data_IF_442035248666
#
_entry.id   IF_442035248666
#
_cell.length_a   1.000
_cell.length_b   1.000
_cell.length_c   1.000
_cell.angle_alpha   90.00
_cell.angle_beta   90.00
_cell.angle_gamma   90.00
#
_symmetry.space_group_name_H-M   'P 1'
#
loop_
_entity.id
_entity.type
_entity.pdbx_description
1 polymer ?
#
# COMPACT_ATOMS: atom_id res chain seq x y z
N UNK A 1 25.54 19.66 1.27
CA UNK A 1 24.29 20.77 1.11
C UNK A 1 24.43 20.68 -0.59
N UNK A 2 23.75 20.32 -1.10
CA UNK A 2 23.54 20.27 -2.74
C UNK A 2 22.92 21.93 -3.00
N UNK A 3 23.27 21.96 -4.07
CA UNK A 3 23.11 23.58 -4.88
C UNK A 3 21.20 22.98 -4.86
N UNK A 4 20.74 24.59 -4.18
CA UNK A 4 19.48 24.56 -4.56
C UNK A 4 18.86 24.85 -6.28
N UNK A 5 17.42 23.91 -6.21
CA UNK A 5 17.47 24.17 -7.12
C UNK A 5 16.16 24.81 -7.56
N UNK A 6 15.84 25.43 -8.96
CA UNK A 6 15.01 26.22 -9.40
C UNK A 6 13.65 25.71 -8.87
N UNK A 7 13.25 24.33 -8.82
CA UNK A 7 12.30 23.83 -8.13
C UNK A 7 12.03 23.11 -7.21
N UNK A 8 12.96 24.15 -6.52
CA UNK A 8 12.57 23.74 -4.92
C UNK A 8 11.34 23.97 -4.40
N UNK A 9 10.78 23.72 -3.76
CA UNK A 9 9.07 24.79 -2.94
C UNK A 9 9.34 24.43 -1.68
N UNK A 10 8.72 25.54 -0.64
CA UNK A 10 8.59 25.87 0.50
C UNK A 10 6.85 25.93 0.40
N UNK A 11 6.49 25.39 1.26
CA UNK A 11 4.61 25.28 1.93
C UNK A 11 4.51 26.71 2.10
N UNK A 12 3.52 27.39 2.08
CA UNK A 12 2.55 28.52 2.60
C UNK A 12 1.28 28.20 3.09
N UNK A 13 0.88 27.00 2.76
CA UNK A 13 -0.46 26.56 3.57
C UNK A 13 -0.50 25.30 3.51
N UNK A 14 -1.69 24.77 4.39
CA UNK A 14 -2.22 23.80 4.22
C UNK A 14 -3.45 23.45 4.67
N UNK A 15 -4.64 22.71 4.18
CA UNK A 15 -5.74 22.31 4.51
C UNK A 15 -5.82 20.67 4.47
N UNK A 16 -6.79 20.68 5.79
CA UNK A 16 -6.65 19.07 5.87
C UNK A 16 -7.93 19.05 5.95
N UNK A 17 -9.13 17.54 5.69
CA UNK A 17 -9.79 17.32 5.53
C UNK A 17 -9.96 15.73 5.93
N UNK A 18 -10.66 15.32 6.81
CA UNK A 18 -11.11 14.01 6.75
C UNK A 18 -12.87 13.85 6.11
N UNK A 19 -12.96 12.71 5.24
CA UNK A 19 -13.85 12.17 4.34
C UNK A 19 -13.83 10.69 5.43
N UNK A 20 -15.78 10.29 6.13
CA UNK A 20 -15.89 9.03 6.23
C UNK A 20 -16.44 8.36 5.13
N UNK A 21 -15.71 7.15 4.29
CA UNK A 21 -15.67 6.55 3.44
C UNK A 21 -16.56 5.25 4.23
N UNK A 22 -17.85 4.89 3.62
CA UNK A 22 -18.51 3.86 4.08
C UNK A 22 -17.99 2.77 3.66
N UNK A 23 -18.17 1.23 3.96
CA UNK A 23 -18.13 0.30 3.37
C UNK A 23 -19.65 -0.77 3.68
N UNK A 24 -19.91 -1.12 2.11
CA UNK A 24 -21.11 -1.90 2.18
C UNK A 24 -20.69 -2.99 1.01
N UNK A 25 -20.57 -4.28 0.94
CA UNK A 25 -20.62 -5.09 2.67
C UNK A 25 -19.49 -4.64 3.56
N UNK A 26 -19.76 -4.79 4.67
CA UNK A 26 -18.55 -4.04 5.51
C UNK A 26 -17.41 -5.13 5.24
N UNK A 27 -16.12 -4.68 5.52
CA UNK A 27 -15.05 -5.45 5.38
C UNK A 27 -14.17 -5.91 6.56
N UNK A 28 -13.76 -7.36 6.51
CA UNK A 28 -13.21 -7.77 8.04
C UNK A 28 -11.95 -7.61 8.19
N UNK A 29 -11.67 -7.15 8.92
CA UNK A 29 -9.84 -7.20 8.94
C UNK A 29 -9.96 -7.31 10.49
N UNK A 30 -8.72 -8.67 10.50
CA UNK A 30 -8.06 -9.27 11.84
C UNK A 30 -9.99 -9.27 13.14
N UNK A 31 -10.55 -10.33 12.05
CA UNK A 31 -11.60 -10.90 12.75
C UNK A 31 -12.97 -10.02 12.97
N UNK A 32 -12.61 -8.22 12.92
CA UNK A 32 -13.32 -7.14 13.12
C UNK A 32 -14.39 -6.67 11.73
N UNK A 33 -15.24 -6.82 11.60
CA UNK A 33 -15.91 -5.86 10.66
C UNK A 33 -15.94 -4.90 10.54
N UNK A 34 -15.43 -3.72 10.17
CA UNK A 34 -15.19 -2.03 9.68
C UNK A 34 -16.26 -1.82 8.56
N UNK A 35 -16.71 -0.59 9.19
CA UNK A 35 -18.19 -0.17 8.40
C UNK A 35 -18.13 1.12 7.72
N UNK A 36 -16.76 1.28 8.33
CA UNK A 36 -16.28 3.04 7.50
C UNK A 36 -15.06 2.88 7.53
N UNK A 37 -13.92 3.81 6.73
CA UNK A 37 -12.52 4.21 7.05
C UNK A 37 -13.06 5.81 6.71
N UNK A 38 -11.45 6.39 7.42
CA UNK A 38 -11.25 7.59 7.29
C UNK A 38 -10.28 7.94 6.14
N UNK A 39 -10.90 8.66 5.38
CA UNK A 39 -9.71 9.26 4.43
C UNK A 39 -8.97 11.08 4.94
N UNK A 40 -7.84 10.68 5.15
CA UNK A 40 -7.16 11.83 5.11
C UNK A 40 -6.99 12.58 3.81
N UNK A 41 -6.91 13.38 3.72
CA UNK A 41 -6.81 14.74 2.50
C UNK A 41 -6.48 16.04 2.64
N UNK A 42 -5.38 16.44 2.17
CA UNK A 42 -4.46 17.44 2.24
C UNK A 42 -3.98 18.12 0.68
N UNK A 43 -4.55 19.45 1.25
CA UNK A 43 -4.57 20.44 -0.09
C UNK A 43 -3.51 21.58 0.69
N UNK A 44 -1.97 21.16 -0.21
CA UNK A 44 -1.27 21.57 0.55
C UNK A 44 -1.01 23.27 -0.89
N UNK A 45 -0.47 24.28 -0.25
CA UNK A 45 -0.08 25.74 -1.03
C UNK A 45 1.28 25.66 -1.38
N UNK A 46 2.09 26.00 -2.17
CA UNK A 46 3.76 25.84 -2.26
C UNK A 46 3.94 27.24 -3.37
N UNK A 47 5.28 27.69 -2.70
CA UNK A 47 5.79 28.29 -4.07
C UNK A 47 7.00 27.71 -4.21
N UNK A 48 7.48 27.57 -4.96
CA UNK A 48 8.75 27.28 -5.95
C UNK A 48 9.78 28.50 -6.20
N UNK A 49 11.04 28.26 -5.99
CA UNK A 49 12.28 29.48 -5.85
C UNK A 49 11.97 29.83 -6.86
N UNK A 50 11.66 29.66 -7.95
CA UNK A 50 11.75 30.46 -9.61
C UNK A 50 9.95 30.65 -9.23
N UNK A 51 9.57 31.58 -8.07
CA UNK A 51 8.16 32.36 -8.35
C UNK A 51 7.17 31.32 -8.48
N UNK A 52 7.42 30.24 -9.38
CA UNK A 52 6.01 29.45 -9.65
C UNK A 52 4.97 29.11 -8.31
N UNK A 53 3.78 28.95 -8.34
CA UNK A 53 2.95 28.64 -7.37
C UNK A 53 1.59 27.27 -7.75
N UNK A 54 1.87 26.29 -7.08
CA UNK A 54 0.92 25.42 -7.16
C UNK A 54 0.14 25.01 -5.99
N UNK A 55 -1.45 24.63 -6.10
CA UNK A 55 -1.42 23.38 -4.74
C UNK A 55 -1.70 21.92 -5.14
N UNK A 56 -1.03 21.37 -4.25
CA UNK A 56 -1.12 19.59 -4.20
C UNK A 56 -2.34 19.18 -3.48
N UNK A 57 -2.20 18.22 -4.26
CA UNK A 57 -3.50 17.31 -3.48
C UNK A 57 -2.51 15.98 -2.80
N UNK A 58 -2.92 15.52 -1.26
CA UNK A 58 -2.72 14.79 -1.21
C UNK A 58 -3.61 13.10 -0.57
N UNK A 59 -3.62 12.22 -0.23
CA UNK A 59 -4.61 11.47 0.24
C UNK A 59 -4.29 10.37 0.77
N UNK A 60 -4.56 9.90 2.18
CA UNK A 60 -4.59 8.29 2.77
C UNK A 60 -5.38 8.05 2.88
N UNK A 61 -5.40 6.36 3.15
CA UNK A 61 -6.96 5.66 4.31
C UNK A 61 -6.22 5.54 5.57
N UNK A 62 -6.68 6.11 6.86
CA UNK A 62 -6.13 6.01 7.74
C UNK A 62 -7.03 4.56 8.64
N UNK A 63 -6.37 3.56 7.99
CA UNK A 63 -6.80 2.08 8.42
C UNK A 63 -6.36 1.60 10.32
N UNK A 64 -7.14 2.20 10.76
CA UNK A 64 -6.95 1.79 12.48
C UNK A 64 -6.66 0.31 12.30
N UNK A 65 -7.63 -0.04 12.34
CA UNK A 65 -7.09 -1.97 12.65
C UNK A 65 -5.98 -2.37 11.64
N UNK A 66 -5.77 -2.20 10.79
CA UNK A 66 -4.07 -2.21 10.01
C UNK A 66 -3.12 -1.86 10.62
N UNK A 67 -3.19 -0.06 10.61
CA UNK A 67 -2.03 0.36 11.46
C UNK A 67 -1.55 -0.01 12.64
N UNK A 68 -2.70 -0.23 13.82
CA UNK A 68 -2.73 -0.11 14.99
C UNK A 68 -3.90 -1.19 15.55
N UNK A 69 -3.51 -2.81 15.45
CA UNK A 69 -4.58 -3.34 15.64
C UNK A 69 -4.32 -3.76 17.57
N UNK A 70 -5.31 -2.82 18.16
CA UNK A 70 -5.23 -2.96 19.35
C UNK A 70 -6.68 -3.12 20.13
N UNK A 71 -6.92 -3.41 21.16
CA UNK A 71 -8.75 -2.94 21.99
C UNK A 71 -9.07 -1.93 22.33
N UNK A 72 -7.59 -1.81 23.16
CA UNK A 72 -7.60 -0.37 23.85
C UNK A 72 -6.73 0.53 23.26
N UNK A 73 -7.16 2.11 23.43
CA UNK A 73 -8.56 2.89 23.50
C UNK A 73 -9.07 2.09 22.21
N UNK A 74 -10.73 2.32 22.29
CA UNK A 74 -11.19 1.56 20.94
C UNK A 74 -10.45 2.40 19.29
N UNK A 75 -11.82 2.15 18.52
CA UNK A 75 -11.16 2.50 17.06
C UNK A 75 -11.24 3.81 16.87
N UNK A 76 -12.16 4.40 17.11
CA UNK A 76 -12.72 6.06 17.07
C UNK A 76 -11.52 7.32 18.08
N UNK A 77 -11.29 6.63 19.00
CA UNK A 77 -10.09 7.18 19.82
C UNK A 77 -8.50 6.95 19.34
N UNK A 78 -8.56 6.24 18.48
CA UNK A 78 -6.99 5.96 17.79
C UNK A 78 -7.51 6.74 16.25
N UNK A 79 -8.79 6.39 15.78
CA UNK A 79 -8.91 7.43 14.48
C UNK A 79 -8.51 8.92 14.87
N UNK A 80 -9.45 9.20 16.20
CA UNK A 80 -9.07 10.96 16.13
C UNK A 80 -7.21 11.21 16.65
N UNK A 81 -6.56 10.46 16.76
CA UNK A 81 -5.11 10.61 17.42
C UNK A 81 -4.53 10.72 16.10
N UNK A 82 -4.94 9.88 15.11
CA UNK A 82 -4.32 9.55 13.91
C UNK A 82 -4.89 10.66 12.81
N UNK A 83 -6.30 11.68 13.27
CA UNK A 83 -6.64 12.46 12.24
C UNK A 83 -5.67 13.45 12.86
N UNK A 84 -5.05 14.08 14.50
CA UNK A 84 -4.11 14.71 14.86
C UNK A 84 -2.77 14.94 14.71
N UNK A 85 -2.76 13.47 14.32
CA UNK A 85 -1.24 13.47 13.41
C UNK A 85 -1.14 13.79 12.17
N UNK A 86 -2.01 14.03 11.31
CA UNK A 86 -2.15 14.12 9.98
C UNK A 86 -1.77 16.02 10.09
N UNK A 87 -2.56 16.70 11.23
CA UNK A 87 -2.48 18.46 11.40
C UNK A 87 -0.97 18.41 11.86
N UNK A 88 -0.11 17.37 12.52
CA UNK A 88 1.46 17.79 13.18
C UNK A 88 2.00 17.81 12.04
N UNK A 89 1.94 16.46 11.46
CA UNK A 89 2.69 16.53 9.90
C UNK A 89 2.49 17.65 8.41
N UNK A 90 1.66 18.41 9.14
CA UNK A 90 1.06 19.73 8.13
C UNK A 90 1.88 20.73 8.31
N UNK A 91 2.00 20.49 9.79
CA UNK A 91 2.40 21.74 10.30
C UNK A 91 4.07 21.73 10.18
N UNK A 92 4.47 20.35 10.31
CA UNK A 92 6.06 20.56 10.25
C UNK A 92 6.52 20.68 8.84
N UNK A 93 5.59 20.60 7.87
CA UNK A 93 5.74 20.67 6.43
C UNK A 93 6.01 22.31 6.14
N UNK A 94 5.10 23.07 6.87
CA UNK A 94 5.15 24.43 6.85
C UNK A 94 5.70 25.39 7.55
N UNK A 95 6.38 24.96 8.57
CA UNK A 95 7.58 25.34 9.87
C UNK A 95 8.98 25.34 8.67
N UNK A 96 9.09 23.91 8.46
CA UNK A 96 9.54 23.10 7.49
C UNK A 96 10.96 24.15 6.82
N UNK A 97 11.79 23.41 6.34
CA UNK A 97 12.91 24.31 5.26
C UNK A 97 12.33 23.55 4.10
N UNK A 98 12.32 24.81 2.94
CA UNK A 98 11.95 23.89 2.03
C UNK A 98 12.93 23.03 0.71
N UNK A 99 12.57 22.55 -0.20
CA UNK A 99 13.53 21.74 -1.13
C UNK A 99 12.74 20.99 -2.09
N UNK A 100 13.66 19.89 -2.42
CA UNK A 100 12.64 19.42 -3.13
C UNK A 100 12.02 18.03 -2.13
N UNK A 101 10.18 17.20 -2.58
CA UNK A 101 10.38 15.76 -1.96
C UNK A 101 11.00 15.72 -0.82
N UNK A 102 12.21 14.99 -0.43
CA UNK A 102 13.10 14.75 -0.14
C UNK A 102 13.63 15.29 1.08
N UNK A 103 14.14 16.60 0.72
CA UNK A 103 14.61 17.12 1.48
C UNK A 103 13.10 17.57 2.72
N UNK A 104 12.17 17.58 2.44
CA UNK A 104 10.76 17.93 3.53
C UNK A 104 10.52 16.71 4.27
N UNK A 105 10.73 15.92 3.23
CA UNK A 105 10.20 14.51 4.12
C UNK A 105 11.44 13.72 5.07
N UNK A 106 12.31 13.84 4.37
CA UNK A 106 13.48 12.89 5.77
C UNK A 106 13.67 13.55 6.81
N UNK A 107 13.79 15.02 7.24
CA UNK A 107 13.57 15.81 8.62
C UNK A 107 12.64 14.70 9.60
N UNK A 108 11.32 14.97 8.99
CA UNK A 108 10.21 14.33 9.59
C UNK A 108 9.70 12.94 9.69
N UNK A 109 10.50 12.31 8.60
CA UNK A 109 10.51 10.38 8.33
C UNK A 109 11.96 10.15 9.69
N UNK A 110 12.78 10.72 9.97
CA UNK A 110 13.98 10.12 10.63
C UNK A 110 13.36 10.80 12.26
N UNK A 111 12.31 12.02 12.65
CA UNK A 111 12.09 12.07 14.06
C UNK A 111 10.71 11.57 14.37
N UNK A 112 10.03 10.72 13.50
CA UNK A 112 8.81 9.81 13.48
C UNK A 112 8.48 9.15 14.83
N UNK A 113 9.25 8.61 14.96
CA UNK A 113 9.35 8.12 16.40
C UNK A 113 9.09 9.00 17.93
N UNK A 114 9.72 10.40 17.38
CA UNK A 114 10.02 11.02 18.44
C UNK A 114 8.13 11.74 18.52
N UNK A 115 7.82 12.19 17.43
CA UNK A 115 6.33 12.91 17.59
C UNK A 115 5.64 11.97 17.74
N UNK A 116 5.62 10.20 17.44
CA UNK A 116 4.46 9.67 18.51
C UNK A 116 4.32 9.46 19.59
N UNK A 117 5.76 9.45 20.17
CA UNK A 117 6.05 9.34 21.44
C UNK A 117 5.31 11.16 22.20
N UNK A 118 5.49 11.88 21.54
CA UNK A 118 4.56 13.26 21.92
C UNK A 118 3.32 13.10 21.77
N UNK A 119 2.84 12.70 20.46
CA UNK A 119 1.98 12.29 20.13
C UNK A 119 0.90 11.68 21.30
N UNK A 120 1.45 10.83 21.66
CA UNK A 120 0.47 9.43 22.39
C UNK A 120 0.78 10.40 23.52
N UNK A 121 1.70 10.60 24.35
CA UNK A 121 1.77 11.74 25.61
C UNK A 121 0.63 12.55 25.99
N UNK A 122 0.52 13.32 25.01
CA UNK A 122 -0.67 14.33 24.74
C UNK A 122 -2.18 14.11 24.82
N UNK A 123 -2.27 12.81 23.83
CA UNK A 123 -3.44 12.18 23.88
C UNK A 123 -4.07 11.17 25.01
N UNK A 124 -2.58 10.81 25.93
CA UNK A 124 -3.19 9.80 26.80
C UNK A 124 -3.40 8.58 26.33
N UNK A 125 -3.06 8.11 25.32
CA UNK A 125 -3.43 7.19 24.76
C UNK A 125 -1.51 5.91 25.09
N UNK A 126 -1.97 4.85 24.17
CA UNK A 126 -0.67 3.78 24.31
C UNK A 126 0.67 4.17 23.36
N UNK A 127 1.50 3.81 23.01
CA UNK A 127 2.46 3.70 22.40
C UNK A 127 1.67 3.59 20.81
N UNK A 128 1.63 4.91 19.99
CA UNK A 128 1.34 4.40 18.85
C UNK A 128 2.30 3.56 17.76
N UNK A 129 1.70 2.27 16.86
CA UNK A 129 2.80 2.20 15.78
C UNK A 129 3.51 2.97 14.94
N UNK A 130 4.74 2.99 14.37
CA UNK A 130 5.16 3.88 13.39
C UNK A 130 4.51 3.23 12.14
N UNK A 131 3.73 2.38 11.77
CA UNK A 131 2.99 2.44 10.71
C UNK A 131 2.17 3.01 10.92
N UNK A 132 1.19 3.11 11.80
CA UNK A 132 0.29 4.31 11.75
C UNK A 132 0.88 5.82 11.94
N UNK A 133 2.08 6.39 12.02
CA UNK A 133 2.04 7.24 11.88
C UNK A 133 2.77 7.50 10.20
N UNK A 134 3.08 6.32 9.96
CA UNK A 134 3.64 6.53 7.88
C UNK A 134 2.12 6.68 7.77
N UNK A 135 0.82 6.11 7.74
CA UNK A 135 -0.04 6.48 7.04
C UNK A 135 -0.72 7.70 7.18
N UNK A 136 -0.72 8.60 8.62
CA UNK A 136 -0.66 10.15 8.71
C UNK A 136 -0.24 11.02 8.02
N UNK A 137 1.29 10.64 7.97
CA UNK A 137 2.35 11.35 7.40
C UNK A 137 2.00 11.21 5.21
N UNK A 138 1.74 9.92 5.36
CA UNK A 138 1.67 9.88 4.04
C UNK A 138 0.64 10.51 3.18
N UNK A 139 -0.75 11.03 3.61
CA UNK A 139 -1.16 12.28 2.56
C UNK A 139 -1.00 13.19 2.96
N UNK A 140 0.37 14.08 3.56
CA UNK A 140 0.89 15.08 3.48
C UNK A 140 2.22 14.88 2.42
N UNK A 141 2.66 14.15 2.72
CA UNK A 141 3.94 13.49 2.07
C UNK A 141 3.36 13.59 0.90
N UNK A 142 2.23 12.76 -0.16
CA UNK A 142 1.89 12.94 -1.16
C UNK A 142 1.27 14.40 -1.77
N UNK A 143 1.04 14.26 -0.56
CA UNK A 143 0.81 16.35 -1.31
C UNK A 143 1.74 17.20 -1.40
N UNK A 144 2.93 16.70 -0.99
CA UNK A 144 4.22 18.11 -1.18
C UNK A 144 4.66 17.18 -2.64
N UNK A 145 4.62 16.06 -3.03
CA UNK A 145 5.37 15.61 -4.33
C UNK A 145 4.18 15.96 -5.87
N UNK A 146 2.94 16.30 -5.46
CA UNK A 146 1.94 16.52 -6.41
C UNK A 146 2.65 18.36 -6.84
N UNK A 147 2.25 18.70 -4.85
CA UNK A 147 2.38 20.01 -5.73
C UNK A 147 4.13 20.95 -6.05
N UNK A 148 5.11 20.16 -5.60
CA UNK A 148 6.60 20.11 -6.47
C UNK A 148 6.36 20.14 -7.90
N UNK A 149 5.41 18.63 -8.33
CA UNK A 149 5.52 18.96 -9.79
C UNK A 149 4.60 19.49 -10.65
N UNK A 150 3.35 19.75 -9.93
CA UNK A 150 2.75 20.68 -10.69
C UNK A 150 3.37 22.39 -10.73
N UNK A 151 4.08 22.61 -9.84
CA UNK A 151 4.64 23.91 -9.77
C UNK A 151 5.68 23.80 -10.89
N UNK A 152 6.50 22.45 -11.05
CA UNK A 152 7.35 22.70 -12.05
C UNK A 152 6.27 22.17 -13.70
N UNK A 153 5.25 22.17 -13.69
CA UNK A 153 4.47 21.89 -14.44
C UNK A 153 4.95 20.16 -15.55
N UNK A 154 5.46 19.39 -14.92
CA UNK A 154 5.55 17.82 -15.03
C UNK A 154 5.53 16.93 -14.07
N UNK A 155 4.96 15.69 -14.82
CA UNK A 155 5.18 14.48 -14.26
C UNK A 155 6.34 14.37 -13.14
N UNK A 156 5.35 13.90 -11.73
CA UNK A 156 6.56 13.80 -10.40
C UNK A 156 7.33 12.71 -11.13
N UNK A 157 6.99 11.65 -11.75
CA UNK A 157 8.12 10.15 -12.30
C UNK A 157 9.16 11.08 -12.92
N UNK A 158 9.20 12.00 -13.69
CA UNK A 158 10.06 12.61 -14.68
C UNK A 158 10.99 13.08 -13.86
N UNK A 159 10.62 13.92 -12.24
CA UNK A 159 11.59 14.94 -11.60
C UNK A 159 12.28 14.10 -10.78
N UNK A 160 12.64 12.87 -10.36
CA UNK A 160 13.02 12.27 -9.76
C UNK A 160 14.63 11.68 -10.53
N UNK A 161 15.37 12.86 -10.72
CA UNK A 161 16.36 13.31 -11.61
C UNK A 161 17.38 14.05 -10.60
N UNK A 162 18.66 13.86 -10.99
CA UNK A 162 19.87 15.64 -10.93
C UNK A 162 19.48 16.55 -11.13
N UNK A 163 18.66 16.27 -12.12
CA UNK A 163 17.91 18.00 -12.93
C UNK A 163 17.54 18.62 -11.13
N UNK A 164 16.34 17.70 -11.04
CA UNK A 164 15.46 18.24 -9.49
C UNK A 164 15.51 17.68 -8.46
N UNK A 165 16.27 16.89 -8.24
CA UNK A 165 16.79 16.57 -6.68
C UNK A 165 18.08 16.76 -6.12
N UNK A 166 17.78 17.58 -4.68
CA UNK A 166 18.83 18.35 -3.76
C UNK A 166 20.20 17.20 -3.89
N UNK A 167 20.03 15.86 -3.46
CA UNK A 167 20.67 15.02 -2.70
C UNK A 167 20.58 13.77 -3.49
N UNK A 168 21.37 12.71 -3.74
CA UNK A 168 21.04 11.36 -4.36
C UNK A 168 20.98 10.50 -3.54
N UNK A 169 20.48 9.10 -3.59
CA UNK A 169 19.84 8.04 -2.52
C UNK A 169 21.28 7.27 -2.10
N UNK A 170 22.46 8.20 -1.63
CA UNK A 170 23.76 7.76 -0.74
C UNK A 170 22.80 7.71 0.75
N UNK A 171 22.35 8.81 0.79
CA UNK A 171 22.08 8.21 2.53
C UNK A 171 21.16 6.75 2.35
N UNK A 172 20.45 6.30 1.80
CA UNK A 172 19.44 5.28 1.28
C UNK A 172 20.76 4.42 1.04
N UNK A 173 21.83 4.23 1.14
CA UNK A 173 22.96 3.05 0.26
C UNK A 173 22.99 3.41 -0.90
N UNK A 174 22.38 4.11 -2.53
CA UNK A 174 22.83 3.97 -3.38
C UNK A 174 23.22 5.03 -3.46
N UNK A 175 24.88 5.94 -3.67
CA UNK A 175 25.29 6.87 -4.01
C UNK A 175 24.86 6.32 -5.35
N UNK A 176 25.39 8.24 -5.55
CA UNK A 176 25.12 8.48 -7.40
C UNK A 176 23.82 7.82 -8.19
N UNK A 177 22.83 7.49 -7.37
CA UNK A 177 21.37 7.08 -7.64
C UNK A 177 20.38 8.44 -7.51
N UNK A 178 19.41 8.25 -8.27
CA UNK A 178 18.30 9.03 -8.04
C UNK A 178 16.75 8.05 -7.90
N UNK A 179 15.85 8.36 -7.32
CA UNK A 179 14.82 7.10 -7.98
C UNK A 179 14.05 7.37 -9.11
N UNK A 180 14.39 8.22 -9.54
CA UNK A 180 14.25 8.13 -10.94
C UNK A 180 15.30 6.91 -12.34
N UNK A 181 16.01 6.68 -11.70
CA UNK A 181 17.18 5.47 -12.43
C UNK A 181 16.53 4.47 -12.37
N UNK A 182 15.83 4.20 -11.14
CA UNK A 182 15.14 2.66 -10.64
C UNK A 182 14.03 2.23 -11.66
N UNK A 183 13.34 3.32 -12.04
CA UNK A 183 11.76 3.34 -12.76
C UNK A 183 12.12 2.66 -13.98
N UNK A 184 10.93 1.96 -14.55
CA UNK A 184 11.10 1.82 -15.99
C UNK A 184 10.18 2.47 -16.68
N UNK A 185 10.06 2.03 -18.00
CA UNK A 185 8.79 2.51 -18.72
C UNK A 185 6.92 2.73 -18.13
N UNK A 186 6.28 3.53 -18.63
CA UNK A 186 5.20 3.48 -17.47
C UNK A 186 3.96 2.27 -18.15
N UNK A 187 3.48 1.46 -17.56
CA UNK A 187 2.62 0.97 -18.01
C UNK A 187 1.14 1.48 -18.23
N UNK A 188 0.52 1.45 -19.60
CA UNK A 188 -1.03 1.60 -19.74
C UNK A 188 -2.15 1.26 -19.23
N UNK A 189 -1.26 -0.23 -18.38
CA UNK A 189 -2.44 -0.53 -18.32
C UNK A 189 -1.88 -1.68 -17.00
N UNK A 190 -2.89 -2.02 -15.96
CA UNK A 190 -2.35 -2.73 -14.38
C UNK A 190 -3.07 -3.64 -13.81
N UNK A 191 -2.40 -4.67 -14.62
CA UNK A 191 -3.56 -6.06 -13.86
C UNK A 191 -4.19 -5.85 -12.31
N UNK A 192 -5.34 -6.38 -12.32
CA UNK A 192 -6.04 -6.29 -10.66
C UNK A 192 -5.76 -7.70 -10.11
N UNK A 193 -5.46 -7.04 -8.86
CA UNK A 193 -5.74 -8.66 -7.76
C UNK A 193 -7.13 -8.08 -7.34
N UNK A 194 -8.16 -9.53 -7.43
CA UNK A 194 -9.16 -9.65 -6.31
C UNK A 194 -9.15 -10.36 -5.00
N UNK A 195 -9.68 -9.35 -4.08
CA UNK A 195 -9.31 -10.14 -2.55
C UNK A 195 -10.95 -10.58 -2.28
N UNK A 196 -10.45 -12.01 -1.52
CA UNK A 196 -11.43 -12.53 -0.95
C UNK A 196 -11.17 -12.96 0.63
N UNK A 197 -12.40 -12.36 0.97
CA UNK A 197 -12.40 -12.67 3.02
C UNK A 197 -12.80 -14.25 2.85
N UNK A 198 -12.20 -14.54 3.96
CA UNK A 198 -12.58 -15.68 4.71
C UNK A 198 -13.88 -16.46 4.71
N UNK A 199 -15.13 -15.41 4.88
CA UNK A 199 -16.31 -15.84 4.46
C UNK A 199 -17.08 -15.22 2.90
N UNK A 200 -15.70 -14.97 1.99
CA UNK A 200 -16.70 -14.24 0.60
C UNK A 200 -17.37 -15.76 -0.23
N UNK A 201 -18.64 -15.80 -0.63
CA UNK A 201 -19.46 -16.89 -1.19
C UNK A 201 -18.09 -16.77 -3.10
N UNK A 202 -18.32 -18.07 -2.86
CA UNK A 202 -17.52 -18.53 -4.39
C UNK A 202 -18.35 -18.75 -5.08
N UNK A 203 -19.27 -19.12 -4.65
CA UNK A 203 -20.79 -19.50 -5.73
C UNK A 203 -21.96 -19.29 -5.25
N UNK A 204 -22.55 -19.23 -6.43
CA UNK A 204 -24.36 -18.20 -6.85
C UNK A 204 -25.10 -19.27 -5.17
N UNK A 205 -24.59 -20.34 -5.19
CA UNK A 205 -24.90 -21.59 -4.07
C UNK A 205 -24.94 -21.28 -2.74
N UNK A 206 -23.67 -20.49 -2.23
CA UNK A 206 -23.10 -20.03 -1.13
C UNK A 206 -23.92 -18.53 -0.82
N UNK A 207 -24.26 -17.50 -1.87
CA UNK A 207 -24.29 -16.40 -1.62
C UNK A 207 -25.77 -15.86 -1.30
N UNK A 208 -25.81 -14.95 -0.34
CA UNK A 208 -27.12 -14.14 -0.08
C UNK A 208 -27.61 -13.58 -1.09
N UNK A 209 -29.07 -13.38 -1.02
CA UNK A 209 -29.36 -12.82 -2.24
C UNK A 209 -29.00 -10.67 -2.53
N UNK A 210 -28.26 -11.06 -3.75
CA UNK A 210 -27.91 -9.82 -3.89
C UNK A 210 -26.24 -9.78 -4.12
N UNK A 211 -25.87 -10.73 -3.42
CA UNK A 211 -24.20 -10.56 -2.79
C UNK A 211 -23.45 -10.90 -4.09
N UNK A 212 -22.72 -10.63 -4.34
CA UNK A 212 -21.34 -10.99 -5.81
C UNK A 212 -20.76 -12.19 -5.28
N UNK A 213 -20.23 -13.29 -6.16
CA UNK A 213 -19.50 -14.35 -5.87
C UNK A 213 -18.62 -14.10 -6.54
N UNK A 214 -17.55 -14.85 -6.29
CA UNK A 214 -16.41 -15.02 -6.97
C UNK A 214 -16.02 -15.64 -8.75
N UNK A 215 -17.31 -16.35 -8.67
CA UNK A 215 -17.87 -16.93 -9.87
C UNK A 215 -18.19 -15.72 -10.90
N UNK A 216 -19.24 -14.42 -10.02
CA UNK A 216 -19.82 -13.39 -10.78
C UNK A 216 -18.56 -12.58 -11.11
N UNK A 217 -17.94 -12.66 -10.28
CA UNK A 217 -16.61 -11.25 -10.00
C UNK A 217 -15.78 -11.96 -11.31
N UNK A 218 -15.53 -12.96 -11.77
CA UNK A 218 -14.43 -13.18 -12.42
C UNK A 218 -15.44 -13.49 -14.04
N UNK A 219 -16.46 -13.43 -14.10
CA UNK A 219 -17.34 -13.64 -15.21
C UNK A 219 -17.44 -12.32 -15.56
N UNK A 220 -17.65 -11.51 -15.03
CA UNK A 220 -17.98 -9.90 -15.08
C UNK A 220 -16.70 -8.66 -15.26
N UNK A 221 -15.54 -9.25 -14.93
CA UNK A 221 -14.34 -8.81 -14.98
C UNK A 221 -13.27 -8.96 -15.32
N UNK A 222 -13.32 -10.68 -15.72
CA UNK A 222 -11.89 -11.20 -16.71
C UNK A 222 -10.94 -11.03 -15.68
N UNK A 223 -11.05 -11.42 -14.14
CA UNK A 223 -9.83 -11.19 -13.38
C UNK A 223 -9.63 -12.86 -13.10
N UNK A 224 -7.96 -12.86 -12.72
CA UNK A 224 -6.89 -13.87 -12.21
C UNK A 224 -5.96 -13.82 -11.11
N UNK A 225 -5.94 -12.84 -11.02
CA UNK A 225 -4.91 -13.06 -9.71
C UNK A 225 -6.09 -12.82 -8.56
N UNK A 226 -5.96 -13.66 -7.63
CA UNK A 226 -6.72 -13.82 -6.58
C UNK A 226 -5.95 -13.45 -5.30
N UNK A 227 -6.26 -12.99 -4.24
CA UNK A 227 -5.80 -12.76 -3.03
C UNK A 227 -6.88 -13.47 -2.07
N UNK A 228 -5.83 -14.23 -0.95
CA UNK A 228 -7.08 -15.04 0.07
C UNK A 228 -6.71 -14.16 1.29
N UNK A 229 -7.14 -13.68 2.40
CA UNK A 229 -7.29 -13.51 3.70
C UNK A 229 -7.75 -15.10 3.95
N UNK A 230 -6.68 -15.41 5.27
CA UNK A 230 -7.07 -16.27 5.94
C UNK A 230 -7.05 -16.04 7.51
N UNK A 231 -7.03 -17.14 8.35
CA UNK A 231 -7.69 -17.13 9.60
C UNK A 231 -6.51 -18.01 10.40
N UNK A 232 -5.88 -18.63 10.08
CA UNK A 232 -4.34 -19.05 11.15
C UNK A 232 -4.86 -20.46 11.10
N UNK A 233 -6.02 -21.25 10.51
CA UNK A 233 -6.32 -22.84 10.86
C UNK A 233 -5.60 -23.09 9.71
N UNK A 234 -4.42 -24.45 10.01
CA UNK A 234 -4.02 -24.60 8.67
C UNK A 234 -4.91 -25.72 7.80
N UNK A 235 -5.91 -26.42 8.50
CA UNK A 235 -6.90 -27.40 7.74
C UNK A 235 -7.73 -27.17 7.16
N UNK A 236 -8.55 -25.81 7.71
CA UNK A 236 -9.44 -25.08 7.25
C UNK A 236 -8.73 -24.00 6.01
N UNK A 237 -7.76 -23.46 6.47
CA UNK A 237 -7.42 -22.43 5.00
C UNK A 237 -7.00 -23.24 4.04
N UNK A 238 -6.29 -24.56 4.36
CA UNK A 238 -5.88 -25.57 3.00
C UNK A 238 -7.03 -25.57 2.36
N UNK A 239 -8.02 -26.20 3.19
CA UNK A 239 -9.62 -26.19 2.36
C UNK A 239 -9.75 -25.17 1.20
N UNK A 240 -9.60 -24.06 2.13
CA UNK A 240 -10.50 -22.69 1.68
C UNK A 240 -9.78 -22.24 0.16
N UNK A 241 -8.34 -22.15 0.44
CA UNK A 241 -7.19 -22.65 -0.78
C UNK A 241 -7.70 -23.47 -1.86
N UNK A 242 -7.72 -24.31 -1.72
CA UNK A 242 -8.16 -25.21 -2.96
C UNK A 242 -9.57 -25.20 -3.12
N UNK A 243 -10.59 -24.99 -2.67
CA UNK A 243 -12.01 -23.96 -2.84
C UNK A 243 -12.05 -23.37 -3.82
N UNK A 244 -11.19 -22.28 -3.23
CA UNK A 244 -11.00 -20.87 -4.03
C UNK A 244 -10.33 -21.26 -5.40
N UNK A 245 -9.21 -21.96 -5.30
CA UNK A 245 -8.60 -22.59 -6.60
C UNK A 245 -9.53 -23.43 -7.72
N UNK A 246 -10.50 -24.28 -7.26
CA UNK A 246 -11.07 -25.06 -7.81
C UNK A 246 -12.40 -24.11 -8.77
N UNK A 247 -12.76 -22.93 -8.02
CA UNK A 247 -13.84 -22.18 -8.53
C UNK A 247 -13.43 -21.55 -9.58
N UNK A 248 -11.92 -21.26 -8.99
CA UNK A 248 -11.24 -20.27 -10.62
C UNK A 248 -11.03 -20.85 -11.42
N UNK A 249 -10.23 -21.97 -11.20
CA UNK A 249 -9.82 -22.57 -12.74
C UNK A 249 -10.52 -23.28 -13.26
N UNK A 250 -12.14 -23.39 -12.86
CA UNK A 250 -13.59 -23.80 -13.55
C UNK A 250 -13.63 -22.81 -14.49
N UNK A 251 -13.28 -21.82 -14.83
CA UNK A 251 -13.23 -20.92 -15.76
C UNK A 251 -12.04 -20.40 -16.72
N UNK A 252 -10.90 -20.44 -15.79
CA UNK A 252 -9.75 -19.73 -16.61
C UNK A 252 -8.24 -20.97 -15.70
N UNK A 253 -7.66 -21.53 -17.15
CA UNK A 253 -6.29 -22.21 -16.61
C UNK A 253 -5.05 -21.41 -15.96
N UNK A 254 -5.09 -20.00 -15.96
CA UNK A 254 -3.93 -18.87 -15.67
C UNK A 254 -4.22 -18.45 -14.55
N UNK A 255 -5.02 -18.64 -13.18
CA UNK A 255 -5.02 -18.88 -12.11
C UNK A 255 -4.12 -18.53 -10.96
N UNK A 256 -3.79 -17.58 -10.55
CA UNK A 256 -2.58 -17.07 -9.42
C UNK A 256 -3.14 -16.46 -8.26
N UNK A 257 -2.65 -17.45 -6.84
CA UNK A 257 -2.74 -17.34 -5.72
C UNK A 257 -1.93 -16.49 -5.00
N UNK A 258 -2.56 -15.20 -4.33
CA UNK A 258 -1.53 -14.87 -3.13
C UNK A 258 -2.22 -15.20 -1.74
N UNK A 259 -1.50 -15.25 -0.64
CA UNK A 259 -2.01 -15.82 0.41
C UNK A 259 -1.56 -14.97 1.37
N UNK A 260 -2.61 -14.19 1.98
CA UNK A 260 -2.44 -13.02 2.77
C UNK A 260 -3.05 -13.38 4.70
N UNK A 261 -2.12 -14.07 5.38
CA UNK A 261 -2.96 -14.41 6.95
C UNK A 261 -3.25 -13.07 7.42
N UNK A 262 -2.94 -11.89 7.05
CA UNK A 262 -2.61 -10.57 8.33
C UNK A 262 -1.91 -11.07 9.54
N UNK A 263 -0.89 -11.49 9.73
CA UNK A 263 -0.40 -12.02 11.28
C UNK A 263 -0.89 -13.28 11.32
N UNK A 264 -1.67 -14.23 10.87
CA UNK A 264 -2.69 -15.06 11.65
C UNK A 264 -1.94 -16.04 12.11
N UNK A 265 -0.69 -16.25 11.69
CA UNK A 265 -0.02 -17.52 12.04
C UNK A 265 1.27 -17.33 13.32
N UNK A 266 1.17 -18.45 14.20
CA UNK A 266 2.12 -17.67 15.39
C UNK A 266 3.17 -18.90 15.18
N UNK A 267 3.65 -19.26 13.42
CA UNK A 267 4.83 -19.79 13.97
C UNK A 267 5.13 -20.60 12.33
N UNK A 268 5.97 -20.82 11.99
CA UNK A 268 6.64 -21.25 10.47
C UNK A 268 5.92 -22.33 10.43
N UNK A 269 6.01 -23.45 11.08
CA UNK A 269 5.48 -24.81 11.33
C UNK A 269 4.00 -25.16 11.09
N UNK A 270 3.19 -23.68 11.64
CA UNK A 270 1.80 -24.01 11.63
C UNK A 270 1.82 -23.70 9.92
N UNK A 271 2.32 -22.68 9.07
CA UNK A 271 2.19 -22.61 7.93
C UNK A 271 2.68 -23.30 7.20
N UNK A 272 3.74 -23.95 7.68
CA UNK A 272 4.24 -25.38 6.65
C UNK A 272 3.13 -26.26 7.14
N UNK A 273 2.72 -26.74 7.79
CA UNK A 273 1.61 -27.87 7.68
C UNK A 273 0.05 -27.73 6.72
N UNK A 274 -0.01 -26.06 6.93
CA UNK A 274 -0.73 -25.77 6.02
C UNK A 274 -0.57 -25.89 4.20
N UNK A 275 0.62 -25.63 3.96
CA UNK A 275 1.18 -25.92 2.91
C UNK A 275 0.92 -27.34 2.29
N UNK A 276 1.80 -28.09 3.42
CA UNK A 276 1.28 -29.49 3.26
C UNK A 276 0.10 -30.09 3.03
N UNK A 277 -0.78 -30.01 4.05
CA UNK A 277 -2.26 -30.27 3.44
C UNK A 277 -2.90 -29.77 2.16
N UNK A 278 -2.75 -28.54 2.27
CA UNK A 278 -2.80 -27.71 0.61
C UNK A 278 -2.01 -28.31 -0.64
N UNK A 279 -1.03 -29.01 -0.54
CA UNK A 279 -0.12 -30.05 -1.07
C UNK A 279 -1.18 -31.26 -1.28
N UNK A 280 -1.64 -31.92 -0.71
CA UNK A 280 -1.83 -33.25 -0.67
C UNK A 280 -3.50 -33.24 -1.03
N UNK A 281 -4.15 -32.08 -1.21
CA UNK A 281 -5.55 -31.68 -1.20
C UNK A 281 -5.52 -31.47 -2.80
N UNK A 282 -4.69 -30.61 -2.60
CA UNK A 282 -4.83 -29.70 -4.43
C UNK A 282 -3.58 -29.29 -4.71
N UNK A 283 -2.66 -30.04 -5.22
CA UNK A 283 -1.03 -29.99 -5.70
C UNK A 283 -1.38 -28.58 -7.19
N UNK A 284 -2.53 -28.83 -7.55
CA UNK A 284 -2.31 -27.52 -9.02
C UNK A 284 -2.83 -26.60 -7.92
N UNK A 285 -3.36 -26.35 -7.00
CA UNK A 285 -3.65 -24.83 -5.55
C UNK A 285 -2.28 -25.07 -5.42
N UNK A 286 -1.67 -25.35 -4.81
CA UNK A 286 -0.31 -25.19 -4.06
C UNK A 286 0.69 -24.42 -5.35
N UNK A 287 0.60 -25.33 -6.39
CA UNK A 287 1.30 -24.73 -7.23
C UNK A 287 1.49 -23.37 -7.84
N UNK A 288 0.09 -22.78 -7.35
CA UNK A 288 -0.61 -21.66 -8.16
C UNK A 288 -0.07 -20.20 -6.99
N UNK A 289 0.17 -20.80 -6.11
CA UNK A 289 0.58 -19.71 -4.81
C UNK A 289 1.78 -18.84 -5.80
N UNK A 290 1.69 -17.75 -5.56
CA UNK A 290 2.94 -16.77 -6.08
C UNK A 290 3.85 -15.92 -4.84
N UNK A 291 2.90 -16.15 -3.66
CA UNK A 291 3.83 -15.48 -2.36
C UNK A 291 2.58 -15.67 -1.40
N UNK A 292 3.11 -15.75 -0.17
CA UNK A 292 2.95 -15.72 1.10
C UNK A 292 3.21 -14.22 1.69
N UNK A 293 1.77 -13.21 1.99
CA UNK A 293 2.26 -11.87 2.60
C UNK A 293 1.98 -11.80 4.36
N UNK A 294 2.95 -10.94 4.53
CA UNK A 294 2.65 -11.08 6.40
C UNK A 294 1.98 -12.35 7.11
N UNK A 295 2.42 -13.38 7.23
CA UNK A 295 1.84 -14.62 7.69
C UNK A 295 1.69 -14.82 9.46
N UNK A 296 3.18 -14.12 9.61
CA UNK A 296 3.16 -14.07 11.13
C UNK A 296 3.33 -12.68 11.76
N UNK A 297 2.62 -12.42 12.47
CA UNK A 297 2.70 -11.30 14.17
C UNK A 297 4.00 -10.50 13.61
N UNK A 298 4.02 -8.93 13.64
CA UNK A 298 5.32 -7.96 13.25
C UNK A 298 6.28 -8.19 14.39
N UNK A 299 5.44 -8.76 15.53
CA UNK A 299 6.92 -8.65 16.83
C UNK A 299 6.75 -10.02 17.31
N UNK A 300 7.04 -10.63 16.55
CA UNK A 300 7.51 -12.25 17.04
C UNK A 300 8.91 -12.33 15.99
N UNK A 301 9.80 -12.82 16.75
CA UNK A 301 11.06 -13.01 16.30
C UNK A 301 10.85 -14.53 16.14
N UNK A 302 11.61 -14.59 14.83
CA UNK A 302 11.36 -16.08 13.79
C UNK A 302 12.74 -16.39 13.63
N UNK A 303 13.13 -17.81 13.73
CA UNK A 303 13.96 -18.42 13.22
C UNK A 303 14.45 -18.46 11.86
N UNK A 304 15.59 -17.52 11.48
CA UNK A 304 16.08 -17.15 10.22
C UNK A 304 16.18 -18.37 9.20
N UNK A 305 17.01 -19.08 9.84
CA UNK A 305 16.52 -20.77 8.70
C UNK A 305 15.45 -20.99 8.34
N UNK A 306 14.71 -21.14 9.44
CA UNK A 306 13.44 -21.51 9.38
C UNK A 306 12.94 -21.06 8.30
N UNK A 307 12.40 -19.53 8.77
CA UNK A 307 12.47 -18.53 7.31
C UNK A 307 12.77 -18.95 5.68
N UNK A 308 14.11 -19.30 5.36
CA UNK A 308 14.52 -19.35 4.42
C UNK A 308 14.28 -20.63 3.67
N UNK A 309 13.75 -21.59 4.88
CA UNK A 309 13.36 -23.26 4.68
C UNK A 309 12.09 -22.80 3.70
N UNK A 310 10.72 -21.83 4.47
CA UNK A 310 9.42 -21.26 4.07
C UNK A 310 9.49 -20.70 2.58
N UNK A 311 11.01 -19.64 2.74
CA UNK A 311 11.09 -19.40 1.03
C UNK A 311 11.47 -19.67 0.19
N UNK A 312 11.72 -21.23 0.40
CA UNK A 312 12.25 -22.09 -0.80
C UNK A 312 10.71 -22.73 -1.35
N UNK A 313 9.66 -22.52 -0.33
CA UNK A 313 8.18 -23.40 -1.04
C UNK A 313 7.71 -22.64 -2.01
N UNK A 314 7.12 -21.05 -1.20
CA UNK A 314 6.83 -19.95 -1.14
C UNK A 314 7.66 -18.41 -0.95
N UNK A 315 7.57 -17.32 -2.06
CA UNK A 315 8.38 -16.14 -1.33
C UNK A 315 7.77 -15.58 -0.38
N UNK A 316 7.85 -15.09 0.94
CA UNK A 316 7.53 -14.16 1.72
C UNK A 316 7.91 -12.85 1.91
N UNK A 317 6.88 -12.51 1.66
CA UNK A 317 6.74 -10.66 2.32
C UNK A 317 6.68 -9.83 3.12
N UNK A 318 7.15 -8.98 3.61
CA UNK A 318 6.59 -8.41 5.08
C UNK A 318 6.29 -7.09 3.96
N UNK A 319 4.77 -6.69 5.07
CA UNK A 319 3.63 -5.57 4.69
C UNK A 319 3.72 -5.20 6.03
N UNK A 320 3.10 -5.43 7.04
CA UNK A 320 2.88 -4.61 8.65
C UNK A 320 3.66 -4.47 9.05
N UNK A 321 4.68 -5.72 8.83
CA UNK A 321 5.87 -5.37 9.61
C UNK A 321 7.18 -4.62 9.12
N UNK A 322 7.01 -4.17 8.18
CA UNK A 322 7.77 -3.25 7.42
C UNK A 322 7.03 -1.74 7.60
N UNK A 323 7.92 -1.02 7.97
CA UNK A 323 7.42 0.55 8.39
C UNK A 323 9.09 1.51 9.07
N UNK A 324 9.97 0.82 8.69
CA UNK A 324 11.21 1.76 8.31
C UNK A 324 12.52 1.37 7.38
N UNK A 325 12.55 1.95 6.47
CA UNK A 325 13.76 2.26 5.68
C UNK A 325 15.14 0.92 6.05
N UNK A 326 15.82 1.16 7.20
CA UNK A 326 16.55 0.40 7.92
C UNK A 326 16.74 -1.16 7.94
N UNK A 327 14.96 -1.59 7.96
CA UNK A 327 14.91 -2.85 7.57
C UNK A 327 14.87 -3.71 6.89
N UNK A 328 15.26 -3.12 5.19
CA UNK A 328 15.37 -3.51 3.97
C UNK A 328 16.89 -4.17 4.13
N UNK A 329 17.87 -3.67 5.48
CA UNK A 329 19.30 -4.65 5.41
C UNK A 329 18.98 -5.90 6.18
N UNK A 330 18.11 -5.89 6.84
CA UNK A 330 18.18 -7.06 8.10
C UNK A 330 17.02 -8.45 6.69
N UNK A 331 16.48 -7.88 6.32
CA UNK A 331 14.93 -8.76 5.67
C UNK A 331 15.66 -9.80 5.37
N UNK A 332 16.99 -9.96 4.35
CA UNK A 332 17.74 -11.54 3.86
C UNK A 332 18.20 -11.69 4.96
N UNK A 333 18.81 -11.21 5.60
CA UNK A 333 19.17 -12.34 7.01
C UNK A 333 18.16 -13.08 7.21
N UNK A 334 16.64 -12.42 7.91
CA UNK A 334 15.79 -13.22 8.53
C UNK A 334 14.95 -13.43 7.37
N UNK A 335 15.45 -13.88 6.18
CA UNK A 335 15.21 -14.81 5.63
C UNK A 335 13.76 -14.29 5.00
N UNK A 336 13.30 -13.28 4.50
CA UNK A 336 12.12 -12.57 3.78
C UNK A 336 12.61 -12.94 2.60
N UNK A 337 11.72 -12.73 1.60
CA UNK A 337 12.33 -12.82 0.46
C UNK A 337 11.74 -10.94 -0.54
N UNK A 338 10.80 -10.22 0.29
CA UNK A 338 10.57 -9.23 -0.20
C UNK A 338 9.81 -8.26 0.62
N UNK A 339 9.61 -7.11 0.18
CA UNK A 339 8.59 -6.62 0.30
C UNK A 339 7.36 -6.05 -0.12
N UNK A 340 6.58 -5.79 0.63
CA UNK A 340 4.80 -4.97 0.26
C UNK A 340 4.95 -3.26 0.22
N UNK A 341 4.99 -2.79 -1.08
CA UNK A 341 4.61 -0.88 -1.22
C UNK A 341 3.55 -0.60 -0.95
N UNK A 342 3.01 0.27 -0.73
CA UNK A 342 1.92 0.72 -0.53
C UNK A 342 1.63 1.93 -0.60
N UNK A 343 1.14 2.73 -1.17
CA UNK A 343 0.70 4.44 -1.55
C UNK A 343 0.50 4.84 -0.06
N UNK A 344 -0.58 3.84 0.72
CA UNK A 344 -0.70 4.27 1.84
C UNK A 344 0.63 4.76 3.09
N UNK A 345 1.61 4.45 2.35
CA UNK A 345 3.24 4.65 3.25
C UNK A 345 3.35 5.88 3.12
N UNK A 346 3.07 6.37 2.29
CA UNK A 346 3.36 7.42 1.24
C UNK A 346 4.74 7.39 -0.14
N UNK A 347 4.57 8.74 -0.64
CA UNK A 347 5.32 8.18 -2.03
C UNK A 347 6.68 8.44 -1.82
N UNK A 348 7.22 9.30 -0.55
CA UNK A 348 8.69 8.91 -0.59
C UNK A 348 8.91 7.98 -0.12
N UNK A 349 8.43 7.25 0.96
CA UNK A 349 8.74 5.80 1.43
C UNK A 349 8.77 4.82 0.30
N UNK A 350 7.79 4.68 -0.42
CA UNK A 350 7.17 4.24 -1.51
C UNK A 350 8.56 4.01 -2.72
N UNK A 351 8.69 5.45 -3.37
CA UNK A 351 10.03 5.52 -3.95
C UNK A 351 11.47 4.86 -3.05
N UNK A 352 11.80 5.60 -2.18
CA UNK A 352 13.01 4.94 -1.60
C UNK A 352 13.44 3.43 -1.51
N UNK A 353 11.56 2.86 -0.70
CA UNK A 353 11.54 1.16 -0.87
C UNK A 353 12.09 0.91 -2.15
N UNK A 354 11.39 1.05 -2.83
CA UNK A 354 11.58 0.50 -4.48
C UNK A 354 12.78 0.41 -4.83
N UNK A 355 13.47 1.57 -5.00
CA UNK A 355 15.20 1.69 -5.07
C UNK A 355 15.96 0.64 -4.81
N UNK A 356 15.67 0.68 -3.41
CA UNK A 356 16.77 -0.30 -2.13
C UNK A 356 16.18 -1.21 -2.37
N UNK A 357 15.16 -1.95 -2.35
CA UNK A 357 14.73 -3.25 -2.79
C UNK A 357 15.12 -4.16 -3.90
N UNK A 358 14.48 -3.32 -5.31
CA UNK A 358 15.31 -3.70 -6.58
C UNK A 358 16.76 -3.55 -6.69
N UNK A 359 17.80 -2.78 -6.23
CA UNK A 359 18.80 -2.82 -6.02
C UNK A 359 19.46 -3.89 -5.69
N UNK A 360 18.54 -4.96 -4.50
CA UNK A 360 19.03 -5.65 -2.89
C UNK A 360 18.60 -7.10 -4.18
N UNK A 361 17.83 -6.80 -5.66
CA UNK A 361 17.08 -8.35 -5.94
C UNK A 361 15.91 -8.79 -5.06
N UNK A 362 15.53 -7.94 -4.37
CA UNK A 362 13.85 -8.33 -3.34
C UNK A 362 12.94 -8.49 -4.19
N UNK A 363 12.37 -9.36 -3.95
CA UNK A 363 10.48 -9.15 -4.16
C UNK A 363 9.95 -8.40 -3.50
N UNK A 364 9.17 -7.47 -5.02
CA UNK A 364 8.08 -6.75 -4.63
C UNK A 364 6.79 -6.75 -5.28
N UNK A 365 5.64 -6.25 -4.56
CA UNK A 365 4.65 -6.18 -5.05
C UNK A 365 3.66 -4.93 -4.36
N UNK A 366 3.14 -4.19 -5.28
CA UNK A 366 2.32 -3.34 -4.78
C UNK A 366 0.63 -3.64 -4.69
N UNK A 367 0.28 -3.57 -3.13
CA UNK A 367 -0.66 -3.66 -2.62
C UNK A 367 -1.43 -2.37 -2.42
N UNK A 368 -2.67 -2.46 -1.56
CA UNK A 368 -3.49 -1.59 -1.57
C UNK A 368 -4.13 -1.32 0.16
N UNK A 369 -4.95 -0.79 0.41
CA UNK A 369 -5.75 -0.21 1.80
C UNK A 369 -6.85 -0.06 1.65
N UNK A 370 -7.45 -0.58 0.73
CA UNK A 370 -9.11 -0.40 0.34
C UNK A 370 -9.65 1.53 -0.02
N UNK A 371 -8.15 1.63 -0.58
CA UNK A 371 -8.26 3.09 -1.03
C UNK A 371 -9.29 3.96 -2.06
N UNK A 372 -9.30 5.07 -1.94
CA UNK A 372 -10.74 5.67 -2.58
C UNK A 372 -10.11 6.99 -3.21
N UNK A 373 -10.66 7.86 -4.02
CA UNK A 373 -10.66 8.49 -4.68
C UNK A 373 -9.25 8.82 -5.10
N UNK A 374 -8.39 10.10 -4.44
CA UNK A 374 -7.42 10.29 -4.69
C UNK A 374 -6.42 9.61 -4.28
N UNK A 375 -6.34 8.28 -3.47
CA UNK A 375 -5.93 7.72 -2.93
C UNK A 375 -5.24 6.57 -4.07
N UNK A 376 -6.58 5.64 -4.31
CA UNK A 376 -6.90 4.85 -5.45
C UNK A 376 -5.91 5.43 -6.42
N UNK A 377 -6.39 6.52 -7.13
CA UNK A 377 -5.48 6.68 -8.36
C UNK A 377 -3.61 7.10 -7.59
N UNK A 378 -3.94 7.14 -6.59
CA UNK A 378 -2.23 7.10 -6.21
C UNK A 378 -1.19 5.47 -6.41
N UNK A 379 -2.16 4.64 -5.42
CA UNK A 379 -1.68 3.14 -5.69
C UNK A 379 -1.81 3.24 -7.42
N UNK A 380 -2.51 3.02 -8.43
CA UNK A 380 -2.33 3.07 -9.73
C UNK A 380 -1.30 3.32 -10.13
N UNK A 381 -1.31 4.72 -10.09
CA UNK A 381 -0.22 5.54 -10.28
C UNK A 381 1.04 5.09 -10.21
N UNK A 382 1.57 4.39 -8.60
CA UNK A 382 2.72 3.77 -8.45
C UNK A 382 2.71 1.94 -9.11
N UNK A 383 1.56 1.79 -9.42
CA UNK A 383 1.65 0.24 -9.68
C UNK A 383 1.86 0.38 -11.61
N UNK A 384 1.65 1.98 -12.23
CA UNK A 384 2.31 2.36 -13.68
C UNK A 384 3.76 2.54 -13.59
N UNK A 385 4.02 3.09 -12.77
CA UNK A 385 5.64 3.63 -12.24
C UNK A 385 6.63 2.46 -11.95
N UNK A 386 6.86 1.65 -11.19
CA UNK A 386 7.46 0.77 -10.50
C UNK A 386 7.09 -0.68 -11.36
N UNK A 387 8.24 -1.10 -11.93
CA UNK A 387 8.42 -2.68 -12.27
C UNK A 387 8.40 -3.65 -11.36
N UNK A 388 7.67 -4.30 -10.73
CA UNK A 388 7.93 -4.79 -9.72
C UNK A 388 7.67 -6.37 -9.93
N UNK A 389 7.42 -7.55 -9.51
CA UNK A 389 7.72 -8.88 -9.66
C UNK A 389 6.50 -9.63 -9.77
N UNK A 390 5.58 -8.90 -9.32
CA UNK A 390 4.09 -9.41 -9.43
C UNK A 390 3.26 -7.78 -10.15
N UNK A 391 3.42 -7.91 -11.11
CA UNK A 391 3.17 -6.60 -11.76
C UNK A 391 1.12 -6.52 -11.59
N UNK A 392 0.54 -7.10 -10.52
CA UNK A 392 -1.18 -6.72 -10.89
C UNK A 392 -0.97 -5.43 -8.98
N UNK A 393 -2.14 -5.16 -8.98
CA UNK A 393 -2.83 -4.29 -7.75
C UNK A 393 -4.02 -4.38 -7.07
N UNK A 394 -3.83 -4.82 -6.16
CA UNK A 394 -4.93 -5.11 -5.07
C UNK A 394 -5.82 -3.77 -5.28
N UNK A 395 -7.16 -4.14 -5.68
CA UNK A 395 -8.02 -3.01 -5.85
C UNK A 395 -9.51 -3.83 -5.20
N UNK A 396 -9.45 -3.52 -3.82
CA UNK A 396 -10.57 -3.93 -3.46
C UNK A 396 -11.80 -3.03 -2.75
N UNK A 397 -11.23 -1.47 -2.78
CA UNK A 397 -12.50 -0.55 -2.99
C UNK A 397 -13.50 -0.61 -3.74
N UNK A 398 -13.62 -1.33 -4.84
CA UNK A 398 -14.69 -1.41 -5.88
C UNK A 398 -15.57 -2.89 -5.35
N UNK A 399 -14.87 -3.72 -4.78
CA UNK A 399 -15.96 -4.39 -3.56
C UNK A 399 -16.47 -4.53 -2.57
N UNK A 400 -15.88 -2.95 -1.88
CA UNK A 400 -16.41 -2.87 -0.31
C UNK A 400 -16.70 -1.01 -0.23
N UNK A 401 -16.23 -0.49 -1.31
CA UNK A 401 -16.19 1.25 -1.23
C UNK A 401 -17.18 1.70 -2.76
N UNK A 402 -18.05 0.85 -3.45
CA UNK A 402 -18.18 1.37 -4.75
C UNK A 402 -18.49 2.82 -5.00
N UNK A 403 -19.51 3.20 -4.21
CA UNK A 403 -20.06 4.95 -4.48
C UNK A 403 -18.46 5.63 -4.31
N UNK A 404 -17.98 5.20 -2.94
CA UNK A 404 -16.76 6.04 -2.92
C UNK A 404 -15.48 6.44 -4.08
N UNK A 405 -15.54 5.66 -5.28
CA UNK A 405 -15.02 6.53 -6.31
C UNK A 405 -16.15 6.52 -7.19
N UNK A 406 -17.47 7.45 -7.07
CA UNK A 406 -18.07 7.63 -8.46
C UNK A 406 -17.72 8.91 -8.71
N UNK A 407 -17.00 9.96 -7.98
CA UNK A 407 -16.42 10.94 -8.40
C UNK A 407 -14.84 10.78 -9.41
N UNK A 408 -14.36 9.85 -9.10
CA UNK A 408 -13.15 9.13 -10.00
C UNK A 408 -14.12 8.55 -10.80
N UNK A 409 -14.55 7.89 -10.88
CA UNK A 409 -15.16 6.82 -12.13
C UNK A 409 -15.77 7.92 -13.14
N UNK A 410 -16.32 9.18 -12.67
CA UNK A 410 -17.20 9.97 -14.00
C UNK A 410 -15.93 11.17 -14.14
N UNK A 411 -14.98 11.16 -14.17
CA UNK A 411 -13.36 12.04 -14.43
C UNK A 411 -12.26 11.27 -14.92
N UNK A 412 -12.49 9.77 -14.63
CA UNK A 412 -11.46 8.85 -15.25
C UNK A 412 -12.03 8.02 -15.52
N UNK A 413 -13.21 7.38 -16.58
CA UNK A 413 -14.05 5.59 -16.26
C UNK A 413 -12.94 4.73 -16.23
N UNK A 414 -11.78 4.65 -17.30
CA UNK A 414 -10.89 3.54 -17.81
C UNK A 414 -10.14 3.30 -16.10
N UNK A 415 -9.75 4.04 -15.31
CA UNK A 415 -9.16 3.86 -14.24
C UNK A 415 -10.03 3.23 -13.38
N UNK A 416 -11.24 3.07 -13.14
CA UNK A 416 -11.57 2.28 -12.61
C UNK A 416 -12.36 1.10 -12.62
N UNK A 417 -12.95 1.22 -13.85
CA UNK A 417 -13.31 0.30 -14.82
C UNK A 417 -12.68 -1.33 -14.89
N UNK A 418 -12.54 -2.57 -14.63
CA UNK A 418 -12.04 -3.33 -14.58
C UNK A 418 -12.41 -3.96 -15.63
N UNK A 419 -11.68 -4.51 -16.85
CA UNK A 419 -11.90 -5.06 -17.79
C UNK A 419 -10.81 -6.12 -18.25
N UNK A 420 -11.28 -7.08 -18.65
CA UNK A 420 -9.95 -8.11 -18.99
C UNK A 420 -9.15 -8.33 -18.06
N UNK A 421 -9.24 -8.20 -16.57
CA UNK A 421 -8.53 -8.33 -15.70
C UNK A 421 -7.69 -7.01 -15.37
N UNK A 422 -8.10 -6.30 -15.79
CA UNK A 422 -7.02 -4.45 -15.47
C UNK A 422 -7.66 -3.51 -15.65
N UNK A 423 -7.51 -2.45 -15.34
CA UNK A 423 -7.46 -1.21 -15.12
C UNK A 423 -6.38 -0.59 -16.14
N UNK A 424 -7.05 0.85 -16.91
CA UNK A 424 -6.12 1.76 -17.51
C UNK A 424 -5.89 2.70 -17.00
N UNK A 425 -4.59 3.44 -16.93
CA UNK A 425 -3.77 4.60 -16.56
C UNK A 425 -3.43 5.19 -17.72
N UNK A 426 -3.55 6.63 -17.76
CA UNK A 426 -2.57 7.72 -18.25
C UNK A 426 -2.07 8.57 -17.08
N UNK A 427 -0.97 8.69 -17.32
CA UNK A 427 -0.25 9.65 -16.34
C UNK A 427 -0.82 10.85 -16.98
N UNK A 428 -1.51 11.91 -15.86
CA UNK A 428 -1.12 13.40 -16.08
C UNK A 428 0.57 13.72 -17.03
N UNK A 429 -0.14 15.36 -17.52
CA UNK A 429 1.42 15.70 -17.98
C UNK A 429 2.24 16.76 -16.64
N UNK A 430 1.13 16.58 -16.15
CA UNK A 430 1.98 17.28 -14.61
C UNK A 430 1.36 16.59 -13.01
N UNK A 431 2.07 17.08 -12.19
CA UNK A 431 1.68 16.45 -10.93
C UNK A 431 1.56 14.97 -10.47
N UNK A 432 1.10 14.09 -9.71
CA UNK A 432 1.27 12.80 -9.01
C UNK A 432 0.18 12.22 -9.80
N UNK A 433 -0.87 12.50 -9.89
CA UNK A 433 -2.03 11.76 -10.65
C UNK A 433 -2.10 11.61 -12.05
N UNK A 434 -3.06 10.41 -12.37
CA UNK A 434 -3.64 10.38 -13.83
C UNK A 434 -4.41 11.98 -14.62
N UNK A 435 -4.26 11.58 -15.79
CA UNK A 435 -4.97 12.90 -16.53
C UNK A 435 -6.59 12.65 -16.23
#
# INVERSE_FOLDING_TARGET
MGQARASDIRAVNARVEFIDVALDPPFVISGRPMTHFTAAVVHLDVQARDGSTATGLGASMLSVPWAWPRPDPDIEARDHVLRGLVHTFADQVLDGVGGDPFDIWRPIYDRLDETLVLAARSAGSPPIPRLAGLLALAAVDNAVHDAWSRAAGRSVYEMYTDEYMNEDLGWAGLPGTYPGDHLGEPRGTIPVQHVLGVGDPLTDAEAEPGARTLTSWMEAEGIKDLKLKLQGSPSADAERIAAVYRVGSASRDDVSLSIDPNEAYNSVAELEQMLDELGALSPRAAAAITYLEQPFPRHVDLDPDQMKALARRAPVLMDEGYSRLSQLDELVAQGWSGVVIKASKGQSHAMVTYAVARSRGLDIVIQDLTTTGAALEHSIGLASALHVTWPHLEYNSRQYAPGANEELAARSPDLVAVRDGQVRFTRAPSGLYGA
#
